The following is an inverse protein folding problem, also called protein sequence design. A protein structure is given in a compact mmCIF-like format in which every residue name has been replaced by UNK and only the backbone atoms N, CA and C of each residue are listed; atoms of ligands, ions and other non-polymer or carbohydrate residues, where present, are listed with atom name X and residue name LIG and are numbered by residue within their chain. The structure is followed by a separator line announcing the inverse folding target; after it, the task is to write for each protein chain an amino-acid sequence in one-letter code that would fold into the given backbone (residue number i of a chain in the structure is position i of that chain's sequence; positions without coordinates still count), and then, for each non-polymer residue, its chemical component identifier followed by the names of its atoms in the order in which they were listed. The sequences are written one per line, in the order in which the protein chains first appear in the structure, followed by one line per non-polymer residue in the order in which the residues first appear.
data_IF_895480772232
#
_entry.id   IF_895480772232
#
_cell.length_a   1.000
_cell.length_b   1.000
_cell.length_c   1.000
_cell.angle_alpha   90.00
_cell.angle_beta   90.00
_cell.angle_gamma   90.00
#
_symmetry.space_group_name_H-M   'P 1'
#
loop_
_entity.id
_entity.type
_entity.pdbx_description
1 polymer ?
#
# COMPACT_ATOMS: atom_id res chain seq x y z
N UNK A 1 17.68 7.72 -23.96
CA UNK A 1 16.92 6.88 -23.08
C UNK A 1 15.51 7.69 -22.18
N UNK A 2 14.78 7.42 -22.35
CA UNK A 2 13.71 8.04 -21.78
C UNK A 2 13.55 7.65 -19.97
N UNK A 3 13.74 8.58 -19.46
CA UNK A 3 13.53 7.99 -18.17
C UNK A 3 12.70 7.10 -17.82
N UNK A 4 12.14 6.31 -16.35
CA UNK A 4 10.89 5.66 -16.95
C UNK A 4 9.84 6.80 -16.22
N UNK A 5 9.10 6.66 -16.31
CA UNK A 5 7.73 7.58 -16.11
C UNK A 5 7.41 7.14 -14.66
N UNK A 6 7.01 8.10 -13.60
CA UNK A 6 6.87 8.30 -12.20
C UNK A 6 6.43 7.12 -11.90
N UNK A 7 4.99 6.99 -12.73
CA UNK A 7 3.96 5.77 -12.74
C UNK A 7 4.73 4.38 -12.37
N UNK A 8 6.29 4.51 -13.27
CA UNK A 8 6.49 2.68 -13.17
C UNK A 8 7.48 2.42 -11.91
N UNK A 9 7.28 3.46 -11.04
CA UNK A 9 7.53 3.08 -9.64
C UNK A 9 6.55 3.25 -8.86
N UNK A 10 5.21 3.15 -8.75
CA UNK A 10 3.83 3.32 -7.92
C UNK A 10 3.54 1.94 -8.09
N UNK A 11 3.15 1.95 -6.59
CA UNK A 11 2.55 0.10 -6.23
C UNK A 11 1.61 -0.37 -5.79
N UNK A 12 0.33 -0.85 -6.46
CA UNK A 12 -0.89 -1.34 -6.33
C UNK A 12 -1.17 -2.47 -5.51
N UNK A 13 -1.38 -2.31 -4.10
CA UNK A 13 -1.81 -3.62 -3.55
C UNK A 13 -3.32 -3.83 -3.04
N UNK A 14 -3.64 -4.47 -3.05
CA UNK A 14 -5.00 -4.76 -2.62
C UNK A 14 -5.11 -4.94 -1.18
N UNK A 15 -5.25 -4.82 -0.19
CA UNK A 15 -5.78 -5.38 1.57
C UNK A 15 -6.76 -5.84 1.34
N UNK A 16 -6.92 -7.42 1.74
CA UNK A 16 -8.45 -8.08 2.47
C UNK A 16 -8.82 -7.57 3.99
N UNK A 17 -9.26 -7.07 4.45
CA UNK A 17 -9.90 -7.10 6.05
C UNK A 17 -10.90 -7.41 6.29
N UNK A 18 -11.27 -8.47 7.22
CA UNK A 18 -12.22 -8.74 7.65
C UNK A 18 -13.25 -6.94 8.24
N UNK A 19 -14.76 -7.73 8.02
CA UNK A 19 -15.81 -6.50 9.08
C UNK A 19 -15.30 -5.95 10.14
N UNK A 20 -15.13 -7.17 10.99
CA UNK A 20 -14.40 -6.68 12.30
C UNK A 20 -13.59 -5.78 12.29
N UNK A 21 -12.18 -5.78 11.32
CA UNK A 21 -11.01 -5.06 12.28
C UNK A 21 -11.13 -3.56 10.46
N UNK A 22 -12.21 -3.41 10.18
CA UNK A 22 -12.80 -2.61 9.26
C UNK A 22 -13.45 -1.53 10.53
N UNK A 23 -14.33 -2.00 11.21
CA UNK A 23 -15.10 -1.16 12.45
C UNK A 23 -14.23 -1.25 13.42
N UNK A 24 -13.58 -1.80 14.32
CA UNK A 24 -12.76 -1.55 15.37
C UNK A 24 -11.44 -1.13 14.83
N UNK A 25 -10.74 -0.97 13.98
CA UNK A 25 -9.10 -0.63 13.05
C UNK A 25 -8.38 -1.69 13.96
N UNK A 26 -7.20 -1.38 13.23
CA UNK A 26 -6.26 -2.64 13.43
C UNK A 26 -4.87 -2.61 12.46
N UNK A 27 -4.19 -3.70 12.97
CA UNK A 27 -2.84 -3.40 11.88
C UNK A 27 -2.50 -4.29 11.16
N UNK A 28 -2.53 -4.01 10.00
CA UNK A 28 -2.17 -4.61 8.31
C UNK A 28 -0.71 -4.70 7.70
N UNK A 29 -0.24 -5.84 8.49
CA UNK A 29 1.60 -6.13 7.65
C UNK A 29 1.22 -6.24 5.85
N UNK A 30 1.84 -5.51 5.49
CA UNK A 30 1.74 -5.25 3.87
C UNK A 30 3.25 -5.68 3.37
N UNK A 31 3.48 -6.28 2.20
CA UNK A 31 4.67 -6.73 1.91
C UNK A 31 4.83 -6.40 0.65
N UNK A 32 5.26 -5.10 0.01
CA UNK A 32 5.96 -4.90 -0.86
C UNK A 32 6.86 -4.78 -1.51
N UNK A 33 7.92 -4.36 -2.99
CA UNK A 33 8.74 -4.74 -3.45
C UNK A 33 9.46 -3.28 -3.68
N UNK A 34 10.75 -2.90 -3.04
CA UNK A 34 11.32 -1.84 -2.76
C UNK A 34 12.89 -2.18 -3.12
N UNK A 35 13.39 -1.53 -4.51
CA UNK A 35 14.91 -1.67 -4.96
C UNK A 35 15.07 -3.03 -5.45
N UNK A 36 14.18 -4.05 -5.99
CA UNK A 36 14.29 -5.07 -5.94
C UNK A 36 14.11 -6.21 -4.54
N UNK A 37 13.92 -5.52 -3.69
CA UNK A 37 13.86 -6.52 -2.68
C UNK A 37 12.02 -6.08 -1.92
N UNK A 38 12.22 -7.16 -1.32
CA UNK A 38 10.76 -7.55 -0.61
C UNK A 38 10.50 -7.10 0.81
N UNK A 39 10.14 -6.06 1.06
CA UNK A 39 9.62 -5.73 2.66
C UNK A 39 8.42 -5.38 2.66
N UNK A 40 8.29 -5.32 4.31
CA UNK A 40 7.21 -5.69 5.47
C UNK A 40 7.04 -4.10 5.53
N UNK A 41 5.43 -3.67 6.14
CA UNK A 41 5.32 -2.43 6.37
C UNK A 41 3.96 -2.75 7.29
N UNK A 42 4.23 -1.90 8.51
CA UNK A 42 2.77 -2.01 9.33
C UNK A 42 1.91 -1.01 9.23
N UNK A 43 1.19 -1.16 8.59
CA UNK A 43 -0.13 -0.50 8.51
C UNK A 43 -1.12 -0.16 9.01
N UNK A 44 -1.46 0.86 9.62
CA UNK A 44 -2.53 0.70 10.72
C UNK A 44 -3.56 1.19 10.08
N UNK A 45 -4.55 0.65 10.33
CA UNK A 45 -5.93 0.43 9.76
C UNK A 45 -7.24 1.28 10.74
N UNK A 46 -7.33 3.01 10.24
CA UNK A 46 -8.36 3.23 11.01
C UNK A 46 -9.44 2.74 11.52
N UNK A 47 -10.07 2.70 12.47
CA UNK A 47 -10.92 2.36 13.20
C UNK A 47 -12.51 3.03 12.04
N UNK A 48 -13.73 2.30 11.51
CA UNK A 48 -14.55 2.92 10.75
C UNK A 48 -14.07 2.98 8.81
N UNK A 49 -13.07 2.40 8.49
CA UNK A 49 -12.70 1.98 7.33
C UNK A 49 -13.56 1.31 6.18
N UNK A 50 -14.01 2.61 5.29
CA UNK A 50 -14.91 1.33 4.09
C UNK A 50 -14.26 0.87 3.22
N UNK A 51 -14.68 -0.21 2.75
CA UNK A 51 -14.81 -0.74 1.27
C UNK A 51 -14.50 0.37 0.50
N UNK A 52 -13.55 0.11 0.01
CA UNK A 52 -13.16 1.12 -1.37
C UNK A 52 -12.33 2.46 -0.96
N UNK A 53 -11.82 1.99 0.20
CA UNK A 53 -10.62 3.20 1.26
C UNK A 53 -9.04 2.90 0.48
N UNK A 54 -8.86 3.61 -0.34
CA UNK A 54 -7.34 3.87 -0.27
C UNK A 54 -6.70 5.03 0.65
N UNK A 55 -5.26 4.27 0.52
CA UNK A 55 -4.11 4.88 1.72
C UNK A 55 -3.22 4.94 0.60
N UNK A 56 -2.22 5.97 0.52
CA UNK A 56 -1.43 6.42 -0.26
C UNK A 56 -0.12 6.22 0.70
N UNK A 57 0.58 5.89 0.57
CA UNK A 57 1.94 5.60 1.38
C UNK A 57 3.09 6.71 0.24
N UNK A 58 3.40 7.95 0.63
CA UNK A 58 4.29 8.40 -0.18
C UNK A 58 5.57 8.04 -0.02
N UNK A 59 6.55 7.59 -1.30
CA UNK A 59 8.14 7.38 -0.98
C UNK A 59 8.49 6.02 -0.88
N UNK A 60 7.14 5.04 -0.40
CA UNK A 60 7.27 3.76 0.11
C UNK A 60 6.89 2.85 -0.89
N UNK A 61 6.89 3.24 -2.50
CA UNK A 61 6.49 2.06 -3.68
C UNK A 61 8.02 1.84 -3.83
N UNK A 62 7.76 1.40 -4.99
CA UNK A 62 9.30 0.91 -5.54
C UNK A 62 10.28 1.91 -6.02
N UNK A 63 11.35 1.39 -5.64
CA UNK A 63 12.63 2.80 -5.59
C UNK A 63 14.02 2.14 -6.86
N UNK A 64 14.03 3.25 -7.59
CA UNK A 64 15.02 3.13 -8.54
C UNK A 64 16.10 3.84 -8.69
N UNK A 65 16.88 3.52 -8.47
CA UNK A 65 18.03 4.75 -8.31
C UNK A 65 17.96 5.91 -7.21
N UNK A 66 17.64 7.09 -7.40
CA UNK A 66 17.23 8.40 -6.61
C UNK A 66 15.55 8.40 -6.88
N UNK A 67 15.04 7.97 -7.71
CA UNK A 67 13.69 7.60 -7.57
C UNK A 67 12.66 6.96 -6.94
N UNK A 68 11.96 6.95 -6.06
CA UNK A 68 10.76 6.15 -5.45
C UNK A 68 9.66 6.83 -5.61
N UNK A 69 8.67 5.71 -5.71
CA UNK A 69 7.15 5.63 -6.39
C UNK A 69 6.43 5.71 -5.30
N UNK A 70 5.29 5.47 -4.86
CA UNK A 70 4.59 5.80 -3.89
C UNK A 70 3.75 4.25 -4.01
N UNK A 71 2.84 3.74 -2.67
CA UNK A 71 2.22 2.79 -2.58
C UNK A 71 0.77 3.17 -2.07
N UNK A 72 0.18 2.68 -3.18
CA UNK A 72 -1.16 2.67 -3.03
C UNK A 72 -1.73 1.71 -2.24
N UNK A 73 -2.59 1.52 -1.28
CA UNK A 73 -3.08 0.66 -0.68
C UNK A 73 -4.76 0.22 -1.11
N UNK A 74 -5.46 -0.39 -1.47
CA UNK A 74 -6.80 -0.34 -1.61
C UNK A 74 -7.39 -1.28 -0.98
N UNK A 75 -8.39 -1.29 0.25
CA UNK A 75 -8.85 -2.03 1.41
C UNK A 75 -10.12 -2.12 0.35
N UNK A 76 -10.26 -3.82 0.60
CA UNK A 76 -11.45 -4.38 0.36
C UNK A 76 -11.34 -5.21 1.60
N UNK A 77 -12.98 -4.76 2.46
CA UNK A 77 -13.85 -5.08 2.90
C UNK A 77 -13.85 -6.58 3.10
N UNK A 78 -14.10 -7.62 3.33
CA UNK A 78 -14.78 -8.66 3.32
C UNK A 78 -15.67 -8.93 4.54
N UNK A 79 -16.31 -9.40 4.24
CA UNK A 79 -17.85 -9.80 5.26
C UNK A 79 -18.17 -11.24 5.31
#
# INVERSE_FOLDING_TARGET
YEPPLRQELDQHIELEIPQAEAATGGEKQVTYKRGGRKKKLMVKIPPGVKPGTKIRLRGIGAKEGKKSGDLYLHIRVKG
#
